data_IF_756649115075
#
_entry.id   IF_756649115075
#
_cell.length_a   1.000
_cell.length_b   1.000
_cell.length_c   1.000
_cell.angle_alpha   90.00
_cell.angle_beta   90.00
_cell.angle_gamma   90.00
#
_symmetry.space_group_name_H-M   'P 1'
#
loop_
_entity.id
_entity.type
_entity.pdbx_description
1 polymer ?
#
# COMPACT_ATOMS: atom_id res chain seq x y z
N UNK A 1 71.07 9.42 29.39
CA UNK A 1 70.43 10.37 28.52
C UNK A 1 70.10 9.83 26.82
N UNK A 2 68.97 9.28 26.72
CA UNK A 2 67.43 10.07 26.79
C UNK A 2 67.83 11.23 25.33
N UNK A 3 66.66 10.18 24.14
CA UNK A 3 65.92 11.29 23.25
C UNK A 3 64.89 9.50 22.53
N UNK A 4 63.79 9.64 23.00
CA UNK A 4 62.54 9.11 22.85
C UNK A 4 62.25 9.68 21.46
N UNK A 5 61.52 9.46 20.29
CA UNK A 5 60.93 9.73 18.45
C UNK A 5 59.72 9.23 18.98
N UNK A 6 58.67 10.20 19.25
CA UNK A 6 57.64 10.26 19.00
C UNK A 6 57.33 10.29 17.83
N UNK A 7 56.22 9.74 17.70
CA UNK A 7 55.16 9.99 15.98
C UNK A 7 53.83 11.04 16.46
N UNK A 8 53.00 11.34 15.35
CA UNK A 8 52.27 12.44 15.61
C UNK A 8 50.54 12.38 15.99
N UNK A 9 50.44 12.97 16.50
CA UNK A 9 48.45 12.60 17.02
C UNK A 9 48.00 12.78 16.11
N UNK A 10 47.03 11.65 16.54
CA UNK A 10 45.25 11.78 15.94
C UNK A 10 44.71 12.39 16.72
N UNK A 11 43.73 13.13 16.16
CA UNK A 11 42.53 13.98 16.55
C UNK A 11 41.30 13.29 17.43
N UNK A 12 41.25 13.26 18.69
CA UNK A 12 39.65 12.66 18.69
C UNK A 12 38.81 13.37 18.55
N UNK A 13 38.13 13.67 17.17
CA UNK A 13 36.48 13.96 17.17
C UNK A 13 35.78 13.24 18.30
N UNK A 14 35.35 14.08 19.52
CA UNK A 14 33.78 13.89 20.58
C UNK A 14 32.62 13.90 19.86
N UNK A 15 31.66 13.04 19.27
CA UNK A 15 30.47 12.57 18.82
C UNK A 15 29.84 12.06 20.38
N UNK A 16 29.29 12.96 21.21
CA UNK A 16 29.11 12.50 22.15
C UNK A 16 26.90 12.38 21.14
N UNK A 17 27.13 10.99 21.55
CA UNK A 17 25.19 10.21 20.92
C UNK A 17 24.66 10.64 22.44
N UNK A 18 23.60 11.84 22.06
CA UNK A 18 22.83 11.84 23.58
C UNK A 18 21.72 10.58 22.82
N UNK A 19 21.48 9.54 24.18
CA UNK A 19 20.29 8.43 24.37
C UNK A 19 18.84 9.32 24.66
N UNK A 20 18.29 9.43 23.90
CA UNK A 20 16.96 9.39 24.18
C UNK A 20 16.21 8.22 25.23
N UNK A 21 16.18 8.47 26.82
CA UNK A 21 15.63 7.38 27.16
C UNK A 21 13.80 8.35 26.82
N UNK A 22 13.36 7.54 26.75
CA UNK A 22 11.55 7.64 26.74
C UNK A 22 11.60 6.62 27.88
N UNK A 23 11.19 7.62 28.58
CA UNK A 23 10.42 7.16 30.09
C UNK A 23 8.96 6.40 29.73
N UNK A 24 8.28 5.20 30.22
CA UNK A 24 7.45 5.04 29.63
C UNK A 24 6.10 5.57 30.73
N UNK A 25 5.40 6.24 30.45
CA UNK A 25 4.07 7.14 30.94
C UNK A 25 3.34 5.54 31.94
N UNK A 26 3.06 5.60 33.04
CA UNK A 26 1.97 4.89 33.47
C UNK A 26 0.48 4.76 32.92
N UNK A 27 -0.18 4.10 32.26
CA UNK A 27 -1.50 3.73 32.34
C UNK A 27 -2.13 4.27 33.20
N UNK A 28 -3.05 5.57 33.39
CA UNK A 28 -3.95 5.38 34.55
C UNK A 28 -5.31 4.58 34.61
N UNK A 29 -5.19 3.67 35.18
CA UNK A 29 -6.70 3.04 35.25
C UNK A 29 -7.82 4.21 35.61
N UNK A 30 -8.86 4.35 35.11
CA UNK A 30 -10.05 4.68 36.04
C UNK A 30 -11.39 4.57 34.44
N UNK A 31 -12.50 3.75 34.54
CA UNK A 31 -13.71 4.26 34.73
C UNK A 31 -14.27 3.01 34.72
N UNK A 32 -15.71 3.14 35.96
CA UNK A 32 -16.74 2.39 35.73
C UNK A 32 -17.69 2.57 35.00
N UNK A 33 -18.26 1.42 34.82
CA UNK A 33 -19.88 1.58 34.11
C UNK A 33 -20.83 2.07 35.05
N UNK A 34 -21.16 3.21 34.94
CA UNK A 34 -23.02 3.65 35.07
C UNK A 34 -23.69 3.44 34.15
N UNK A 35 -24.33 2.41 34.38
CA UNK A 35 -25.73 2.61 33.90
C UNK A 35 -27.01 3.20 34.09
N UNK A 36 -27.50 3.92 33.39
CA UNK A 36 -29.01 4.92 32.94
C UNK A 36 -29.42 4.06 31.56
N UNK A 37 -31.02 3.90 32.01
CA UNK A 37 -31.35 2.96 31.01
C UNK A 37 -31.95 4.08 29.55
N UNK A 38 -32.20 3.86 28.89
CA UNK A 38 -33.02 4.37 27.28
C UNK A 38 -34.32 4.72 27.64
N UNK A 39 -34.72 5.89 28.12
CA UNK A 39 -36.33 6.01 27.30
C UNK A 39 -36.69 6.09 25.72
N UNK A 40 -37.38 5.21 25.94
CA UNK A 40 -37.87 5.48 24.67
C UNK A 40 -39.60 6.25 24.18
N UNK A 41 -39.41 6.73 23.28
CA UNK A 41 -41.20 7.63 22.82
C UNK A 41 -41.24 6.91 22.09
N UNK A 42 -42.30 6.27 22.52
CA UNK A 42 -43.28 6.01 21.44
C UNK A 42 -44.43 7.22 21.41
N UNK A 43 -44.77 7.49 19.88
CA UNK A 43 -46.10 8.49 19.78
C UNK A 43 -46.54 7.32 19.53
N UNK A 44 -48.25 7.34 20.17
CA UNK A 44 -49.69 6.63 20.44
C UNK A 44 -50.57 7.72 19.56
N UNK A 45 -50.81 7.13 18.49
CA UNK A 45 -52.03 7.67 17.68
C UNK A 45 -53.63 6.90 17.82
N UNK A 46 -54.11 7.14 19.08
CA UNK A 46 -55.49 6.55 19.13
C UNK A 46 -56.63 7.71 18.78
N UNK A 47 -57.16 7.88 17.96
CA UNK A 47 -58.44 6.55 17.93
C UNK A 47 -59.49 6.77 18.41
N UNK A 48 -60.45 7.59 17.97
CA UNK A 48 -61.69 7.40 18.47
C UNK A 48 -62.62 8.36 17.11
N UNK A 49 -63.82 7.59 17.70
CA UNK A 49 -65.17 7.79 16.89
C UNK A 49 -65.95 7.10 17.47
N UNK A 50 -67.37 8.03 16.68
CA UNK A 50 -68.60 7.95 17.26
C UNK A 50 -69.29 8.56 18.89
N UNK A 51 -70.13 9.10 18.80
CA UNK A 51 -71.15 9.34 18.38
C UNK A 51 -72.27 10.39 18.90
N UNK A 52 -73.23 10.98 18.17
CA UNK A 52 -74.50 12.12 17.61
C UNK A 52 -75.23 12.20 19.31
N UNK A 53 -76.39 12.98 19.21
CA UNK A 53 -77.25 13.98 18.20
C UNK A 53 -78.12 14.84 19.04
N UNK A 54 -78.62 15.53 17.49
CA UNK A 54 -80.08 16.41 18.00
C UNK A 54 -79.80 18.17 17.73
N UNK A 55 -81.05 18.42 16.82
CA UNK A 55 -81.87 19.66 16.63
C UNK A 55 -81.27 21.05 16.76
N UNK A 56 -81.46 22.16 16.03
CA UNK A 56 -82.65 23.17 15.74
C UNK A 56 -82.56 23.75 14.57
N UNK A 57 -82.74 23.90 13.42
CA UNK A 57 -84.01 25.01 13.32
C UNK A 57 -83.48 26.23 12.55
N UNK A 58 -84.27 26.74 11.62
CA UNK A 58 -84.15 27.98 10.29
C UNK A 58 -84.24 27.92 9.22
N UNK A 59 -85.76 28.55 9.05
CA UNK A 59 -86.10 29.29 7.90
C UNK A 59 -84.83 29.72 6.63
N UNK A 60 -85.42 29.84 5.60
CA UNK A 60 -85.14 30.68 4.16
C UNK A 60 -85.26 30.68 2.96
N UNK A 61 -85.50 30.50 1.96
CA UNK A 61 -85.78 30.72 0.46
C UNK A 61 -85.04 30.83 -0.32
N UNK A 62 -84.95 30.56 -1.35
CA UNK A 62 -84.54 30.93 -3.24
C UNK A 62 -83.56 30.10 -3.92
N UNK A 63 -84.54 29.58 -4.62
CA UNK A 63 -83.58 29.32 -6.45
C UNK A 63 -82.50 27.92 -6.58
N UNK A 64 -82.87 27.72 -7.54
CA UNK A 64 -81.89 26.06 -8.37
C UNK A 64 -81.00 26.69 -8.84
N UNK A 65 -79.86 26.67 -8.23
CA UNK A 65 -78.73 26.91 -9.22
C UNK A 65 -78.66 25.13 -9.40
N UNK A 66 -78.10 24.82 -10.72
CA UNK A 66 -77.84 23.40 -11.12
C UNK A 66 -76.16 23.14 -10.96
N UNK A 67 -75.72 22.56 -10.37
CA UNK A 67 -74.35 22.42 -10.66
C UNK A 67 -74.30 21.40 -12.00
N UNK A 68 -73.58 22.16 -12.29
CA UNK A 68 -72.80 21.34 -13.33
C UNK A 68 -72.04 19.94 -12.57
N UNK A 69 -72.77 18.59 -13.30
CA UNK A 69 -72.25 17.22 -12.85
C UNK A 69 -71.43 17.11 -13.79
N UNK A 70 -69.90 17.47 -13.16
CA UNK A 70 -69.06 16.84 -13.71
C UNK A 70 -69.09 15.19 -13.19
N UNK A 71 -69.35 14.37 -14.31
CA UNK A 71 -68.86 12.73 -14.09
C UNK A 71 -67.69 12.65 -13.67
N UNK A 72 -67.68 12.18 -12.30
CA UNK A 72 -66.42 12.11 -11.39
C UNK A 72 -66.95 10.45 -12.04
N UNK A 73 -65.96 10.63 -13.05
CA UNK A 73 -65.28 9.19 -13.45
C UNK A 73 -64.69 8.15 -12.59
N UNK A 74 -65.28 7.28 -11.64
CA UNK A 74 -64.66 7.05 -10.95
C UNK A 74 -63.65 5.88 -11.52
N UNK A 75 -62.47 6.19 -11.65
CA UNK A 75 -61.23 5.58 -12.42
C UNK A 75 -60.99 5.24 -11.04
N UNK A 76 -61.12 3.57 -10.81
CA UNK A 76 -60.57 2.78 -9.88
C UNK A 76 -59.02 2.98 -10.05
N UNK A 77 -58.90 3.71 -8.65
CA UNK A 77 -57.36 3.78 -8.21
C UNK A 77 -56.75 2.64 -8.06
N UNK A 78 -55.68 1.96 -9.17
CA UNK A 78 -55.50 0.32 -9.23
C UNK A 78 -55.33 -0.13 -7.23
N UNK A 79 -55.05 -0.54 -6.86
CA UNK A 79 -54.94 -1.35 -5.35
C UNK A 79 -53.37 -1.20 -5.13
N UNK A 80 -53.19 -0.46 -4.28
CA UNK A 80 -51.90 0.23 -4.21
C UNK A 80 -50.83 -1.19 -3.84
N UNK A 81 -50.18 -2.01 -4.39
CA UNK A 81 -49.60 -2.71 -4.12
C UNK A 81 -48.90 -2.75 -2.65
N UNK A 82 -48.61 -3.71 -1.96
CA UNK A 82 -48.58 -4.18 -0.81
C UNK A 82 -47.09 -3.93 -0.76
N UNK A 83 -46.68 -2.86 0.19
CA UNK A 83 -45.46 -2.35 0.46
C UNK A 83 -44.26 -3.73 0.78
N UNK A 84 -43.00 -3.00 0.03
CA UNK A 84 -42.27 -4.05 -0.11
C UNK A 84 -42.27 -5.00 -1.21
N UNK A 85 -43.30 -5.56 -1.65
CA UNK A 85 -43.96 -6.40 -2.69
C UNK A 85 -43.16 -6.34 -3.88
N UNK A 86 -42.34 -6.92 -4.65
CA UNK A 86 -41.50 -6.56 -6.14
C UNK A 86 -42.74 -5.69 -7.19
N UNK A 87 -43.89 -6.27 -6.66
CA UNK A 87 -45.35 -5.07 -7.46
C UNK A 87 -44.97 -3.06 -6.93
N UNK A 88 -44.86 -3.38 -5.95
CA UNK A 88 -45.02 -2.07 -5.57
C UNK A 88 -43.34 -1.59 -5.34
N UNK A 89 -42.20 -2.59 -6.01
CA UNK A 89 -40.84 -1.77 -6.17
C UNK A 89 -41.16 -1.46 -7.60
N UNK A 90 -41.68 -2.39 -8.77
CA UNK A 90 -41.59 -2.00 -10.09
C UNK A 90 -42.58 -0.35 -10.38
N UNK A 91 -43.91 -0.27 -9.70
CA UNK A 91 -44.93 0.52 -9.64
C UNK A 91 -44.07 1.26 -9.41
N UNK A 92 -42.91 2.21 -8.47
CA UNK A 92 -42.56 2.87 -7.56
C UNK A 92 -41.48 3.50 -8.92
N UNK A 93 -40.84 2.33 -9.16
CA UNK A 93 -39.55 2.50 -10.12
C UNK A 93 -40.12 3.12 -11.46
N UNK A 94 -41.22 3.06 -12.20
CA UNK A 94 -42.01 3.13 -13.25
C UNK A 94 -42.32 4.83 -12.97
N UNK A 95 -43.12 5.13 -11.85
CA UNK A 95 -44.11 6.21 -11.60
C UNK A 95 -42.52 7.10 -11.61
N UNK A 96 -41.31 7.11 -10.46
CA UNK A 96 -40.08 7.58 -10.77
C UNK A 96 -39.81 8.01 -12.23
N UNK A 97 -39.59 6.99 -12.65
CA UNK A 97 -38.82 7.65 -14.31
C UNK A 97 -40.06 8.08 -15.01
N UNK A 98 -41.09 8.48 -14.83
CA UNK A 98 -41.79 9.43 -15.67
C UNK A 98 -42.17 10.74 -15.28
N UNK A 99 -41.19 11.19 -14.29
CA UNK A 99 -41.64 12.31 -13.57
C UNK A 99 -40.12 12.40 -13.53
N UNK A 100 -39.20 13.71 -14.06
CA UNK A 100 -37.81 13.97 -14.13
C UNK A 100 -36.50 13.12 -13.44
N UNK A 101 -36.91 11.77 -13.49
CA UNK A 101 -35.96 10.94 -12.35
C UNK A 101 -35.17 9.84 -13.17
N UNK A 102 -35.22 10.56 -14.52
CA UNK A 102 -34.12 9.81 -15.17
C UNK A 102 -32.45 10.33 -14.94
N UNK A 103 -32.83 11.16 -14.97
CA UNK A 103 -31.04 12.06 -14.53
C UNK A 103 -30.52 11.07 -12.99
N UNK A 104 -31.40 11.49 -12.02
CA UNK A 104 -30.87 10.67 -11.00
C UNK A 104 -30.39 9.43 -10.83
N UNK A 105 -31.70 8.57 -11.60
CA UNK A 105 -30.78 7.12 -11.91
C UNK A 105 -29.95 7.04 -12.90
N UNK A 106 -29.38 7.59 -13.74
CA UNK A 106 -28.56 7.82 -14.55
C UNK A 106 -26.94 8.30 -13.41
N UNK A 107 -27.32 9.12 -12.33
CA UNK A 107 -26.11 9.35 -11.85
C UNK A 107 -25.71 8.33 -11.04
N UNK A 108 -26.77 7.54 -10.12
CA UNK A 108 -27.05 6.34 -9.66
C UNK A 108 -26.28 5.30 -10.06
N UNK A 109 -26.52 4.50 -11.32
CA UNK A 109 -26.20 3.84 -12.40
C UNK A 109 -24.55 4.08 -12.15
N UNK A 110 -24.07 5.57 -13.02
CA UNK A 110 -22.71 5.93 -13.19
C UNK A 110 -21.81 5.57 -11.78
N UNK A 111 -22.70 6.05 -10.99
CA UNK A 111 -21.85 5.64 -9.72
C UNK A 111 -21.63 4.24 -9.36
N UNK A 112 -22.60 3.60 -9.46
CA UNK A 112 -22.29 1.84 -9.43
C UNK A 112 -21.47 1.51 -10.11
N UNK A 113 -21.92 1.98 -11.67
CA UNK A 113 -20.72 1.48 -12.80
C UNK A 113 -19.60 1.85 -12.00
N UNK A 114 -18.97 2.84 -11.84
CA UNK A 114 -17.65 3.88 -11.64
C UNK A 114 -16.92 2.51 -10.26
N UNK A 115 -17.59 2.09 -8.99
CA UNK A 115 -17.61 1.24 -8.23
C UNK A 115 -17.23 -0.33 -8.82
N UNK A 116 -17.89 -0.58 -9.84
CA UNK A 116 -17.87 -1.86 -10.23
C UNK A 116 -16.35 -2.20 -11.14
N UNK A 117 -16.41 -1.05 -12.08
CA UNK A 117 -15.15 -0.84 -12.42
C UNK A 117 -13.77 -0.74 -11.35
N UNK A 118 -13.93 0.04 -10.19
CA UNK A 118 -13.03 0.13 -9.17
C UNK A 118 -12.94 -1.20 -9.06
N UNK A 119 -13.99 -1.76 -8.27
CA UNK A 119 -13.42 -3.33 -7.99
C UNK A 119 -12.92 -4.82 -8.87
N UNK A 120 -13.46 -4.50 -10.00
CA UNK A 120 -12.91 -5.15 -11.14
C UNK A 120 -10.99 -5.22 -11.16
N UNK A 121 -10.59 -3.77 -11.10
CA UNK A 121 -9.68 -3.35 -11.36
C UNK A 121 -8.58 -3.86 -10.24
N UNK A 122 -9.36 -3.27 -8.80
CA UNK A 122 -8.53 -3.89 -7.71
C UNK A 122 -8.51 -5.28 -7.52
N UNK A 123 -9.21 -6.04 -7.78
CA UNK A 123 -9.33 -7.68 -7.71
C UNK A 123 -8.21 -8.68 -9.13
N UNK A 124 -8.16 -7.73 -9.81
CA UNK A 124 -7.33 -7.87 -11.54
C UNK A 124 -5.86 -7.83 -10.76
N UNK A 125 -5.44 -6.87 -10.09
CA UNK A 125 -4.34 -6.41 -9.31
C UNK A 125 -3.50 -7.37 -8.09
N UNK A 126 -4.93 -8.30 -7.08
CA UNK A 126 -4.52 -9.01 -6.54
C UNK A 126 -4.34 -10.58 -7.02
N UNK A 127 -4.98 -11.06 -7.86
CA UNK A 127 -4.93 -11.77 -8.90
C UNK A 127 -3.39 -11.97 -9.35
N UNK A 128 -3.00 -10.42 -9.88
CA UNK A 128 -1.56 -10.50 -10.65
C UNK A 128 -0.18 -10.41 -9.19
N UNK A 129 -0.60 -9.93 -8.48
CA UNK A 129 -0.29 -10.27 -7.02
C UNK A 129 0.13 -11.66 -6.67
N UNK A 130 -0.96 -12.44 -6.40
CA UNK A 130 -1.12 -13.75 -6.13
C UNK A 130 -0.29 -14.35 -7.44
N UNK A 131 -0.26 -14.07 -8.32
CA UNK A 131 0.85 -14.72 -9.50
C UNK A 131 2.18 -14.99 -9.70
N UNK A 132 2.15 -13.34 -9.26
CA UNK A 132 4.00 -12.98 -8.33
C UNK A 132 3.96 -13.76 -7.28
N UNK A 133 3.37 -14.35 -6.78
CA UNK A 133 3.51 -14.91 -5.10
C UNK A 133 4.08 -16.10 -5.65
N UNK A 134 3.03 -16.68 -6.16
CA UNK A 134 2.97 -18.50 -6.39
C UNK A 134 4.33 -18.75 -7.48
N UNK A 135 4.70 -17.54 -8.07
CA UNK A 135 6.36 -17.67 -8.60
C UNK A 135 7.02 -17.31 -8.25
N UNK A 136 7.07 -16.98 -6.77
CA UNK A 136 8.24 -16.88 -5.96
C UNK A 136 8.36 -18.26 -4.90
N UNK A 137 7.31 -19.31 -4.90
CA UNK A 137 7.14 -20.50 -4.32
C UNK A 137 7.68 -21.48 -5.31
N UNK A 138 7.88 -21.38 -6.12
CA UNK A 138 9.18 -21.91 -6.99
C UNK A 138 10.27 -21.56 -6.86
N UNK A 139 11.48 -22.88 -6.94
CA UNK A 139 12.49 -22.67 -6.51
C UNK A 139 12.68 -22.04 -8.26
N UNK A 140 13.26 -21.09 -8.07
CA UNK A 140 13.62 -20.19 -9.50
C UNK A 140 15.25 -20.30 -9.59
N UNK A 141 16.11 -21.53 -10.11
CA UNK A 141 17.49 -21.15 -10.64
C UNK A 141 17.72 -21.09 -11.84
N UNK A 142 18.43 -19.91 -12.10
CA UNK A 142 18.60 -19.62 -13.40
C UNK A 142 19.48 -20.52 -14.47
N UNK A 143 19.99 -21.92 -13.65
CA UNK A 143 20.77 -22.69 -14.30
C UNK A 143 19.83 -24.03 -14.47
N UNK A 144 18.52 -24.03 -14.86
CA UNK A 144 17.83 -24.87 -14.23
C UNK A 144 18.63 -26.27 -15.06
N UNK A 145 18.81 -26.18 -16.07
CA UNK A 145 19.44 -27.43 -16.48
C UNK A 145 20.23 -28.06 -15.61
N UNK A 146 21.84 -27.93 -15.25
CA UNK A 146 22.44 -27.99 -14.21
C UNK A 146 21.96 -28.52 -12.88
N UNK A 147 21.19 -28.21 -12.32
CA UNK A 147 20.31 -28.11 -11.39
C UNK A 147 19.24 -29.32 -10.77
N UNK A 148 18.52 -29.46 -12.32
CA UNK A 148 17.73 -30.80 -12.42
C UNK A 148 18.83 -31.82 -12.85
N UNK A 149 19.87 -31.71 -13.15
CA UNK A 149 20.76 -32.94 -13.63
C UNK A 149 21.04 -33.64 -12.24
N UNK A 150 21.42 -32.35 -11.16
CA UNK A 150 21.88 -32.66 -9.93
C UNK A 150 20.44 -33.64 -8.89
N UNK A 151 19.68 -32.82 -9.21
CA UNK A 151 18.34 -33.78 -8.43
C UNK A 151 18.39 -34.76 -8.84
N UNK A 152 18.18 -35.60 -9.52
CA UNK A 152 18.16 -36.88 -10.35
C UNK A 152 18.97 -37.69 -9.06
N UNK A 153 19.25 -37.47 -8.32
CA UNK A 153 20.39 -38.41 -7.39
C UNK A 153 19.60 -38.71 -6.31
N UNK A 154 19.26 -39.59 -5.29
CA UNK A 154 18.78 -40.25 -4.07
C UNK A 154 19.40 -39.69 -2.84
N UNK A 155 20.68 -38.54 -2.89
CA UNK A 155 21.60 -37.40 -2.03
C UNK A 155 20.42 -36.69 -1.71
N UNK A 156 20.08 -36.29 -0.02
CA UNK A 156 19.59 -35.36 0.38
C UNK A 156 19.71 -34.19 0.20
N UNK A 157 19.29 -32.83 -0.56
CA UNK A 157 19.68 -31.88 -0.94
C UNK A 157 19.17 -30.59 -0.33
N UNK A 158 19.92 -29.92 0.43
CA UNK A 158 19.91 -28.39 1.26
C UNK A 158 19.30 -27.55 0.94
N UNK A 159 18.28 -27.31 1.09
CA UNK A 159 17.34 -25.80 0.72
C UNK A 159 17.35 -24.70 1.44
N UNK A 160 17.40 -23.46 1.43
CA UNK A 160 16.60 -22.33 2.70
C UNK A 160 15.56 -22.04 2.25
N UNK A 161 14.44 -21.69 3.22
CA UNK A 161 12.97 -20.57 3.03
C UNK A 161 13.35 -19.87 3.63
N UNK A 162 12.51 -17.95 2.76
CA UNK A 162 12.90 -17.40 3.69
C UNK A 162 11.43 -17.10 3.36
N UNK A 163 10.94 -16.89 4.61
CA UNK A 163 9.82 -15.67 4.93
C UNK A 163 9.60 -14.09 5.29
N UNK A 164 9.30 -13.17 4.36
CA UNK A 164 9.12 -11.47 4.70
C UNK A 164 8.63 -11.34 5.59
N UNK A 165 9.25 -10.74 6.44
CA UNK A 165 8.83 -10.42 7.71
C UNK A 165 8.40 -8.95 7.76
N UNK A 166 9.27 -8.14 7.20
CA UNK A 166 9.06 -6.47 7.16
C UNK A 166 10.02 -5.98 6.18
N UNK A 167 9.72 -4.70 5.26
CA UNK A 167 10.37 -3.77 4.56
C UNK A 167 10.43 -2.26 5.21
N UNK A 168 11.40 -1.64 5.43
CA UNK A 168 11.31 -0.88 5.79
C UNK A 168 12.03 0.25 4.12
N UNK A 169 11.05 1.22 3.73
CA UNK A 169 11.29 1.87 2.57
C UNK A 169 12.41 2.75 2.52
N UNK A 170 12.94 3.32 3.91
CA UNK A 170 13.44 4.74 4.70
C UNK A 170 14.91 4.27 5.26
N UNK A 171 15.21 2.67 5.77
CA UNK A 171 16.57 2.20 5.98
C UNK A 171 16.66 1.51 4.15
N UNK A 172 16.38 1.37 3.66
CA UNK A 172 15.70 0.48 2.44
C UNK A 172 16.61 -1.28 2.67
N UNK A 173 15.92 -1.44 3.99
CA UNK A 173 16.65 -2.62 4.56
C UNK A 173 14.94 -3.72 4.50
N UNK A 174 15.16 -4.94 3.86
CA UNK A 174 14.22 -6.22 3.53
C UNK A 174 14.24 -7.07 4.67
N UNK A 175 13.97 -6.89 5.94
CA UNK A 175 13.95 -8.01 6.87
C UNK A 175 13.30 -9.48 6.72
N UNK A 176 14.04 -10.19 6.54
CA UNK A 176 14.04 -11.97 6.22
C UNK A 176 14.08 -13.16 7.36
N UNK A 177 13.09 -13.67 7.81
CA UNK A 177 13.44 -15.38 8.59
C UNK A 177 13.61 -16.29 7.58
N UNK A 178 14.70 -17.08 7.81
CA UNK A 178 15.22 -17.83 6.86
C UNK A 178 15.32 -18.70 8.06
N UNK A 179 14.55 -20.51 7.10
CA UNK A 179 14.75 -22.03 7.85
C UNK A 179 15.36 -22.48 7.00
N UNK A 180 15.64 -23.73 6.91
CA UNK A 180 16.47 -24.80 6.52
C UNK A 180 15.51 -25.69 6.47
N UNK A 181 15.27 -26.70 5.30
CA UNK A 181 14.75 -27.89 4.81
C UNK A 181 15.52 -28.56 3.98
N UNK A 182 15.72 -30.10 3.83
CA UNK A 182 16.28 -30.62 3.34
C UNK A 182 14.66 -31.77 2.24
N UNK A 183 15.28 -31.93 1.11
CA UNK A 183 14.52 -32.68 -0.29
C UNK A 183 14.90 -34.11 -0.51
N UNK A 184 14.32 -35.02 -0.49
CA UNK A 184 14.77 -36.69 -0.84
C UNK A 184 14.43 -37.19 -1.46
N UNK A 185 15.02 -37.78 -2.52
CA UNK A 185 14.46 -38.82 -3.92
C UNK A 185 14.42 -37.52 -4.96
N UNK A 186 14.15 -38.61 -6.01
CA UNK A 186 14.34 -37.97 -7.37
C UNK A 186 12.80 -36.91 -7.73
N UNK A 187 13.55 -35.81 -7.96
CA UNK A 187 13.17 -34.52 -8.35
C UNK A 187 12.26 -34.22 -9.81
N UNK A 188 11.39 -35.03 -10.30
CA UNK A 188 11.23 -34.51 -11.76
C UNK A 188 10.63 -33.98 -11.98
N UNK A 189 10.06 -32.60 -11.09
CA UNK A 189 9.94 -31.23 -11.12
C UNK A 189 10.02 -30.14 -9.62
N UNK A 190 10.35 -28.83 -10.34
CA UNK A 190 10.87 -28.51 -9.02
C UNK A 190 9.17 -27.52 -8.56
N UNK A 191 8.02 -27.65 -8.67
CA UNK A 191 7.16 -27.16 -8.17
C UNK A 191 6.84 -28.56 -7.13
N UNK A 192 7.03 -29.59 -7.14
CA UNK A 192 6.75 -30.78 -6.25
C UNK A 192 7.72 -30.48 -4.90
N UNK A 193 8.54 -29.58 -5.16
CA UNK A 193 9.75 -29.57 -4.16
C UNK A 193 8.97 -28.91 -2.36
N UNK A 194 8.13 -28.28 -2.65
CA UNK A 194 7.29 -27.81 -1.28
C UNK A 194 6.07 -29.58 -0.77
N UNK A 195 5.74 -30.36 -1.51
CA UNK A 195 5.59 -31.45 -1.11
C UNK A 195 6.65 -32.58 -0.45
N UNK A 196 7.87 -32.80 -1.02
CA UNK A 196 8.57 -33.84 -0.12
C UNK A 196 9.78 -32.70 0.66
N UNK A 197 9.09 -31.66 1.40
CA UNK A 197 10.32 -31.19 2.46
C UNK A 197 10.20 -32.31 3.20
N UNK A 198 11.31 -32.56 3.88
CA UNK A 198 12.09 -33.09 5.20
C UNK A 198 12.39 -32.32 5.81
N UNK A 199 12.50 -32.38 7.18
CA UNK A 199 12.79 -32.10 8.45
C UNK A 199 14.69 -31.83 8.32
N UNK A 200 15.34 -30.95 8.44
CA UNK A 200 16.87 -30.93 8.54
C UNK A 200 17.51 -31.73 9.79
N UNK A 201 16.49 -31.37 11.03
CA UNK A 201 16.79 -32.41 12.12
C UNK A 201 16.70 -34.36 11.73
N UNK A 202 15.59 -34.48 10.82
CA UNK A 202 15.93 -35.76 10.60
C UNK A 202 17.00 -36.26 10.18
N UNK A 203 18.44 -35.68 9.11
CA UNK A 203 19.37 -36.14 8.66
C UNK A 203 20.97 -36.24 9.77
N UNK A 204 21.20 -35.51 10.09
CA UNK A 204 22.20 -35.96 11.29
C UNK A 204 21.82 -35.01 12.87
N UNK A 205 20.77 -34.86 13.19
CA UNK A 205 20.67 -33.87 14.23
C UNK A 205 22.15 -32.81 14.79
N UNK A 206 22.68 -32.71 13.65
CA UNK A 206 23.65 -31.51 13.85
C UNK A 206 23.42 -30.16 13.61
N UNK A 207 23.45 -29.20 13.70
CA UNK A 207 23.32 -27.90 13.47
C UNK A 207 24.47 -27.51 12.26
N UNK A 208 23.70 -27.06 11.38
CA UNK A 208 24.02 -26.29 9.93
C UNK A 208 24.23 -24.56 10.46
N UNK A 209 26.14 -24.52 10.50
CA UNK A 209 25.82 -22.96 10.64
C UNK A 209 25.63 -22.22 9.50
N UNK A 210 24.92 -21.19 9.59
CA UNK A 210 24.98 -20.57 8.20
C UNK A 210 25.53 -18.85 8.07
N UNK A 211 26.85 -18.88 7.18
CA UNK A 211 26.98 -17.50 7.22
C UNK A 211 26.23 -16.65 6.18
N UNK A 212 26.74 -15.25 6.36
CA UNK A 212 25.92 -14.65 5.44
C UNK A 212 27.76 -13.79 4.64
N UNK A 213 27.32 -12.76 3.81
CA UNK A 213 27.92 -11.82 3.04
C UNK A 213 29.87 -12.79 3.18
N UNK A 214 29.37 -13.49 2.91
CA UNK A 214 30.76 -14.25 2.36
C UNK A 214 31.07 -15.72 1.50
N UNK A 215 32.10 -15.92 1.30
CA UNK A 215 31.99 -17.26 -0.12
C UNK A 215 32.97 -18.44 0.47
N UNK A 216 32.66 -19.34 -0.06
CA UNK A 216 33.76 -20.62 -0.08
C UNK A 216 34.30 -20.40 -1.13
N UNK A 217 35.72 -21.81 -0.67
CA UNK A 217 36.81 -21.65 -1.94
C UNK A 217 37.06 -23.05 -1.75
N UNK A 218 38.12 -23.66 -2.83
CA UNK A 218 38.06 -25.13 -2.50
C UNK A 218 39.43 -24.92 -1.14
N UNK A 219 39.67 -25.79 -0.72
CA UNK A 219 40.15 -25.91 0.33
C UNK A 219 41.49 -26.42 0.31
N UNK A 220 42.46 -25.72 -0.42
CA UNK A 220 43.59 -26.16 -1.21
C UNK A 220 44.58 -27.00 -0.19
N UNK A 221 44.65 -26.83 1.08
CA UNK A 221 45.09 -27.79 1.95
C UNK A 221 44.71 -29.38 2.10
N UNK A 222 43.47 -29.51 2.22
CA UNK A 222 42.76 -30.76 1.54
C UNK A 222 42.59 -31.50 0.64
N UNK A 223 43.04 -30.85 -0.48
CA UNK A 223 42.73 -31.09 -1.67
C UNK A 223 44.59 -31.79 -1.92
N UNK A 224 45.66 -31.10 -0.89
CA UNK A 224 46.93 -31.37 -1.32
C UNK A 224 46.98 -32.67 -0.61
N UNK A 225 46.42 -32.91 0.40
CA UNK A 225 46.51 -34.15 1.40
C UNK A 225 45.91 -35.66 0.31
N UNK A 226 45.23 -35.22 -0.29
CA UNK A 226 44.60 -36.22 -1.33
C UNK A 226 43.28 -37.44 -0.43
N UNK A 227 42.70 -36.73 0.23
CA UNK A 227 41.97 -37.35 1.21
C UNK A 227 40.51 -37.61 0.85
N UNK A 228 39.80 -36.44 -0.11
CA UNK A 228 38.62 -36.51 -0.13
C UNK A 228 37.86 -36.69 -1.52
N UNK A 229 36.62 -37.83 -1.65
CA UNK A 229 36.37 -37.83 -2.98
C UNK A 229 35.59 -36.57 -3.55
N UNK A 230 35.50 -35.15 -2.95
CA UNK A 230 34.94 -34.32 -3.48
C UNK A 230 35.83 -32.97 -3.08
N UNK A 231 35.38 -31.79 -3.81
CA UNK A 231 36.31 -30.54 -3.70
C UNK A 231 35.53 -30.16 -2.38
N UNK A 232 36.58 -30.52 -1.32
CA UNK A 232 36.15 -29.95 -0.27
C UNK A 232 36.11 -28.20 -0.36
N UNK A 233 35.15 -27.00 0.37
CA UNK A 233 35.31 -25.80 0.65
C UNK A 233 35.64 -25.42 2.03
N UNK A 234 35.69 -24.15 1.99
CA UNK A 234 36.27 -23.72 3.11
C UNK A 234 36.00 -22.30 2.96
N UNK A 235 35.52 -21.57 4.08
CA UNK A 235 34.68 -20.24 4.04
C UNK A 235 36.38 -19.32 3.80
N UNK A 236 36.46 -18.26 3.63
CA UNK A 236 37.26 -17.52 2.40
C UNK A 236 37.78 -16.78 3.79
N UNK A 237 36.74 -16.60 4.79
CA UNK A 237 37.00 -15.94 6.23
C UNK A 237 36.88 -16.54 7.40
N UNK A 238 37.57 -17.44 7.38
CA UNK A 238 36.79 -18.73 8.82
C UNK A 238 36.73 -18.38 9.81
N UNK A 239 36.79 -17.35 10.84
CA UNK A 239 36.92 -15.81 12.06
C UNK A 239 35.46 -15.44 12.22
N UNK A 240 34.85 -15.43 10.30
CA UNK A 240 33.48 -15.01 10.60
C UNK A 240 32.70 -15.89 11.61
N UNK A 241 31.97 -15.05 12.72
CA UNK A 241 30.59 -16.22 13.40
C UNK A 241 29.65 -16.28 12.27
N UNK A 242 29.11 -17.47 12.57
CA UNK A 242 27.86 -17.53 12.14
C UNK A 242 26.31 -16.61 12.31
N UNK A 243 25.54 -16.28 11.33
CA UNK A 243 24.37 -15.62 11.33
C UNK A 243 23.28 -16.81 12.52
N UNK A 244 23.87 -17.67 12.39
CA UNK A 244 23.27 -18.12 13.43
C UNK A 244 23.11 -19.62 13.00
N UNK A 245 22.01 -21.11 13.13
CA UNK A 245 22.14 -22.35 13.29
C UNK A 245 20.68 -22.49 12.81
N UNK A 246 21.01 -23.36 11.86
CA UNK A 246 19.61 -23.99 11.23
C UNK A 246 19.42 -25.76 11.55
N UNK A 247 18.64 -26.37 11.59
CA UNK A 247 18.14 -27.80 12.00
C UNK A 247 18.36 -28.16 13.33
N UNK A 248 18.41 -27.45 14.52
CA UNK A 248 18.00 -28.13 15.58
C UNK A 248 16.54 -28.32 15.89
N UNK A 249 15.72 -28.00 14.83
CA UNK A 249 14.54 -27.43 15.12
C UNK A 249 13.50 -27.44 14.03
N UNK A 250 12.82 -28.12 13.38
CA UNK A 250 11.80 -27.57 12.59
C UNK A 250 11.57 -25.93 12.46
N UNK A 251 11.38 -25.26 13.79
CA UNK A 251 11.00 -23.79 13.38
C UNK A 251 12.06 -23.09 14.01
N UNK A 252 13.17 -23.47 13.67
CA UNK A 252 14.93 -22.58 14.32
C UNK A 252 14.37 -21.84 12.77
N UNK A 253 15.00 -20.34 13.16
CA UNK A 253 14.65 -19.26 12.15
C UNK A 253 16.04 -18.24 12.06
N UNK A 254 16.95 -18.20 11.60
CA UNK A 254 17.26 -16.59 11.73
C UNK A 254 16.98 -15.74 10.44
N UNK A 255 17.40 -14.32 11.01
CA UNK A 255 16.65 -12.99 11.18
C UNK A 255 18.06 -12.82 10.15
N UNK A 256 17.75 -11.93 9.15
CA UNK A 256 18.59 -11.13 8.42
C UNK A 256 18.06 -9.55 7.68
N UNK A 257 18.80 -8.96 7.65
CA UNK A 257 18.42 -7.84 7.35
C UNK A 257 19.55 -7.91 5.96
N UNK A 258 18.60 -7.63 4.97
CA UNK A 258 19.23 -7.17 3.33
C UNK A 258 18.82 -5.34 3.19
N UNK A 259 20.41 -5.32 2.44
CA UNK A 259 20.63 -3.74 2.57
C UNK A 259 19.93 -3.96 0.68
N UNK A 260 18.79 -3.18 0.66
CA UNK A 260 18.40 -2.80 -0.59
C UNK A 260 18.86 -1.73 -1.46
N UNK A 261 20.13 -0.99 -1.34
CA UNK A 261 20.36 0.37 -1.43
C UNK A 261 21.18 0.76 -2.79
N UNK A 262 21.53 -0.67 -4.10
CA UNK A 262 22.09 -0.40 -5.10
C UNK A 262 21.39 0.76 -5.90
N UNK A 263 22.83 1.30 -6.45
CA UNK A 263 22.42 2.41 -7.58
C UNK A 263 21.60 2.07 -8.74
N UNK A 264 20.08 2.52 -9.03
CA UNK A 264 20.04 2.41 -10.29
C UNK A 264 20.64 3.09 -11.16
N UNK A 265 20.46 2.90 -12.52
CA UNK A 265 21.22 3.90 -13.51
C UNK A 265 19.92 5.12 -13.77
N UNK A 266 18.93 4.87 -13.94
CA UNK A 266 17.72 5.68 -14.20
C UNK A 266 16.96 5.98 -12.87
N UNK A 267 17.03 7.59 -12.86
CA UNK A 267 16.45 8.29 -11.91
C UNK A 267 14.98 7.93 -11.85
N UNK A 268 14.09 7.79 -12.79
CA UNK A 268 12.67 7.38 -12.45
C UNK A 268 12.46 5.97 -11.74
N UNK A 269 13.57 4.98 -11.76
CA UNK A 269 13.59 4.48 -10.54
C UNK A 269 14.22 3.54 -9.64
N UNK A 270 14.88 5.16 -9.56
CA UNK A 270 16.29 5.17 -8.24
C UNK A 270 14.75 4.68 -6.46
N UNK A 271 15.45 4.25 -6.10
CA UNK A 271 14.83 4.18 -4.47
C UNK A 271 14.68 5.51 -3.84
N UNK A 272 13.23 5.61 -3.54
CA UNK A 272 12.63 6.25 -2.77
C UNK A 272 12.12 7.71 -3.74
N UNK A 273 13.38 8.13 -4.80
CA UNK A 273 12.87 9.16 -5.75
C UNK A 273 11.83 8.87 -6.74
N UNK A 274 12.08 7.64 -7.50
CA UNK A 274 10.95 7.19 -8.36
C UNK A 274 9.68 7.02 -7.73
N UNK A 275 9.42 7.06 -6.83
CA UNK A 275 7.59 6.98 -6.19
C UNK A 275 7.18 7.14 -6.88
N UNK A 276 5.90 6.23 -7.83
CA UNK A 276 5.67 5.09 -7.34
C UNK A 276 6.45 3.86 -8.11
N UNK A 277 7.52 4.22 -8.67
CA UNK A 277 8.55 2.73 -10.25
C UNK A 277 9.38 2.99 -9.54
N UNK A 278 9.59 3.07 -8.47
CA UNK A 278 11.02 3.01 -7.74
C UNK A 278 10.86 1.39 -7.94
N UNK A 279 12.58 1.25 -7.65
CA UNK A 279 12.77 -0.53 -7.73
C UNK A 279 13.88 -0.31 -6.31
N UNK A 280 13.62 -1.64 -5.74
CA UNK A 280 14.54 -1.67 -4.84
C UNK A 280 15.33 -2.94 -5.14
N UNK A 281 16.98 -2.97 -4.47
CA UNK A 281 17.71 -4.39 -5.60
C UNK A 281 18.79 -4.37 -4.60
N UNK A 282 19.09 -5.61 -4.11
CA UNK A 282 19.95 -6.12 -2.69
C UNK A 282 20.00 -7.43 -3.66
N UNK A 283 21.34 -8.08 -2.86
CA UNK A 283 21.57 -9.00 -2.93
C UNK A 283 22.15 -9.53 -1.61
N UNK A 284 21.84 -10.98 -1.04
CA UNK A 284 22.47 -11.84 -0.31
C UNK A 284 23.03 -12.69 -0.55
N UNK A 285 24.51 -13.88 0.08
CA UNK A 285 25.17 -14.86 -0.21
C UNK A 285 25.01 -14.77 1.15
N UNK A 286 24.87 -16.77 1.15
CA UNK A 286 24.60 -17.72 1.80
C UNK A 286 25.92 -19.25 2.02
N UNK A 287 26.50 -18.55 2.78
CA UNK A 287 27.09 -20.21 2.70
C UNK A 287 27.00 -21.37 4.56
N UNK A 288 26.86 -22.61 4.06
CA UNK A 288 25.78 -23.31 4.85
C UNK A 288 27.97 -24.06 5.61
N UNK A 289 27.96 -24.44 6.56
CA UNK A 289 29.15 -25.27 7.45
C UNK A 289 28.51 -26.44 7.88
N UNK A 290 28.77 -27.96 8.43
CA UNK A 290 28.65 -28.65 9.06
C UNK A 290 29.57 -28.20 10.28
N UNK A 291 28.56 -28.08 11.54
CA UNK A 291 29.54 -27.77 12.80
C UNK A 291 29.75 -29.07 13.41
N UNK A 292 29.52 -30.10 13.33
CA UNK A 292 30.72 -31.33 13.74
C UNK A 292 32.13 -31.62 12.95
N UNK A 293 31.59 -31.02 11.86
CA UNK A 293 32.82 -31.38 10.94
C UNK A 293 33.76 -30.42 10.94
N UNK A 294 33.38 -29.16 11.48
CA UNK A 294 34.50 -28.25 12.05
C UNK A 294 35.33 -28.32 13.56
N UNK A 295 33.98 -29.05 14.24
CA UNK A 295 34.73 -29.32 15.72
C UNK A 295 35.85 -30.60 15.40
N UNK A 296 35.46 -31.85 14.63
CA UNK A 296 36.09 -33.17 14.63
C UNK A 296 37.36 -32.76 13.73
N UNK A 297 37.58 -31.99 12.75
CA UNK A 297 38.53 -31.42 11.85
C UNK A 297 39.61 -30.39 12.67
N UNK A 298 39.05 -29.63 13.54
CA UNK A 298 39.35 -28.83 14.19
C UNK A 298 39.87 -27.11 13.61
N UNK A 299 39.23 -27.57 12.20
CA UNK A 299 39.32 -26.68 10.85
C UNK A 299 38.21 -25.69 10.57
N UNK A 300 38.10 -23.87 11.08
CA UNK A 300 37.50 -22.84 11.50
C UNK A 300 36.21 -22.75 10.07
N UNK A 301 34.96 -23.25 9.83
CA UNK A 301 34.78 -22.73 8.12
C UNK A 301 34.86 -23.90 7.40
N UNK A 302 35.91 -24.78 7.45
CA UNK A 302 35.67 -26.12 7.03
C UNK A 302 34.51 -27.00 6.57
N UNK A 303 34.12 -27.87 5.70
CA UNK A 303 32.91 -28.99 5.32
C UNK A 303 31.87 -27.96 5.36
N UNK A 304 32.13 -26.89 4.28
CA UNK A 304 31.02 -26.25 3.52
C UNK A 304 30.00 -27.11 2.60
N UNK A 305 28.57 -26.91 3.27
CA UNK A 305 27.38 -27.77 2.47
C UNK A 305 27.14 -27.05 1.58
N UNK A 306 26.62 -27.65 0.38
CA UNK A 306 26.01 -27.65 -0.96
C UNK A 306 24.70 -26.79 -0.65
N UNK A 307 24.59 -25.68 -0.81
CA UNK A 307 23.08 -25.60 -0.97
C UNK A 307 22.28 -25.32 -2.33
N UNK A 308 21.29 -25.40 -2.27
CA UNK A 308 21.00 -25.89 -3.83
C UNK A 308 20.34 -25.15 -4.15
N UNK A 309 19.12 -24.07 -3.56
CA UNK A 309 18.92 -23.07 -3.72
C UNK A 309 17.94 -22.72 -2.47
N UNK A 310 17.47 -21.25 -2.52
CA UNK A 310 16.24 -20.90 -1.75
C UNK A 310 14.84 -21.30 -2.58
N UNK A 311 13.36 -21.29 -1.24
CA UNK A 311 12.47 -20.54 -2.00
C UNK A 311 11.54 -19.91 -1.22
N UNK A 312 11.21 -18.38 -1.35
CA UNK A 312 10.52 -17.34 -0.59
C UNK A 312 9.02 -17.61 -0.85
N UNK A 313 8.79 -17.17 1.02
CA UNK A 313 7.31 -17.64 1.15
C UNK A 313 6.78 -16.02 1.79
N UNK A 314 5.54 -15.90 2.07
CA UNK A 314 4.63 -14.69 2.42
C UNK A 314 5.33 -13.65 1.25
N UNK A 315 4.41 -12.49 1.43
CA UNK A 315 4.53 -11.31 0.76
C UNK A 315 4.05 -10.00 1.85
N UNK A 316 4.87 -9.26 1.34
CA UNK A 316 4.48 -7.33 2.26
C UNK A 316 3.35 -6.96 1.54
N UNK A 317 2.49 -6.33 2.33
CA UNK A 317 1.15 -5.13 1.71
C UNK A 317 1.98 -4.17 0.65
N UNK A 318 1.19 -4.15 -0.19
CA UNK A 318 1.60 -2.94 -1.13
C UNK A 318 2.98 -3.15 -1.75
N UNK A 319 3.96 -4.25 -2.12
CA UNK A 319 5.42 -4.81 -2.41
C UNK A 319 4.99 -5.77 -2.86
N UNK A 320 5.53 -5.98 -4.18
CA UNK A 320 6.02 -7.40 -5.15
C UNK A 320 7.09 -7.47 -4.81
N UNK A 321 7.66 -8.69 -4.31
CA UNK A 321 8.96 -8.97 -4.40
C UNK A 321 9.31 -9.51 -5.51
N UNK A 322 10.37 -9.43 -6.00
CA UNK A 322 10.86 -10.89 -7.03
C UNK A 322 12.27 -11.43 -6.28
N UNK A 323 12.27 -12.39 -6.68
CA UNK A 323 13.71 -12.87 -6.16
C UNK A 323 14.28 -14.30 -7.74
N UNK A 324 15.56 -14.24 -6.97
CA UNK A 324 16.07 -15.06 -8.82
C UNK A 324 17.36 -15.75 -7.55
N UNK A 325 17.77 -16.99 -7.40
CA UNK A 325 18.44 -17.99 -6.69
C UNK A 325 19.52 -18.38 -7.88
N UNK A 326 21.12 -18.15 -7.11
CA UNK A 326 22.26 -18.84 -7.93
C UNK A 326 22.73 -19.56 -7.35
N UNK A 327 23.20 -20.76 -7.35
CA UNK A 327 24.06 -21.74 -6.40
C UNK A 327 25.14 -22.01 -7.10
N UNK A 328 26.53 -21.37 -7.45
CA UNK A 328 27.58 -21.50 -7.32
C UNK A 328 28.17 -23.01 -7.36
N UNK A 329 27.88 -23.53 -6.12
CA UNK A 329 28.21 -24.81 -5.75
C UNK A 329 27.71 -26.08 -6.98
N UNK A 330 26.81 -25.89 -7.70
CA UNK A 330 25.87 -26.61 -8.76
C UNK A 330 27.06 -26.17 -10.26
N UNK A 331 27.60 -25.44 -10.13
CA UNK A 331 28.67 -24.39 -11.40
C UNK A 331 29.67 -25.10 -11.31
N UNK A 332 30.31 -26.27 -12.03
CA UNK A 332 31.63 -26.75 -12.12
C UNK A 332 32.62 -26.31 -12.16
N UNK A 333 32.78 -24.67 -13.19
CA UNK A 333 33.61 -24.06 -13.64
C UNK A 333 33.35 -22.68 -12.77
N UNK A 334 32.84 -23.24 -11.70
CA UNK A 334 32.61 -21.97 -10.58
C UNK A 334 33.98 -21.84 -9.08
N UNK A 335 34.59 -20.84 -8.83
CA UNK A 335 35.82 -21.03 -8.12
C UNK A 335 34.92 -21.43 -6.24
N UNK A 336 34.16 -21.11 -6.83
CA UNK A 336 33.31 -21.22 -5.15
C UNK A 336 31.84 -21.73 -4.54
N UNK A 337 31.59 -21.87 -4.16
CA UNK A 337 30.23 -22.55 -3.10
C UNK A 337 29.63 -22.23 -2.44
N UNK A 338 28.96 -20.94 -3.12
CA UNK A 338 28.09 -20.07 -2.31
C UNK A 338 26.13 -20.46 -3.03
N UNK A 339 25.41 -19.73 -2.29
CA UNK A 339 23.86 -19.35 -2.44
C UNK A 339 23.75 -17.94 -2.89
N UNK A 340 24.06 -17.33 -3.70
CA UNK A 340 23.48 -15.91 -3.63
C UNK A 340 21.86 -15.68 -4.35
N UNK A 341 21.32 -14.90 -3.66
CA UNK A 341 19.56 -14.26 -3.54
C UNK A 341 19.72 -13.04 -4.34
N UNK A 342 19.46 -12.70 -5.22
CA UNK A 342 18.86 -11.13 -5.32
C UNK A 342 17.53 -11.25 -5.55
N UNK A 343 17.43 -9.85 -5.17
CA UNK A 343 15.84 -9.35 -4.75
C UNK A 343 15.77 -8.26 -5.56
N UNK A 344 14.28 -7.96 -5.93
CA UNK A 344 14.07 -6.90 -6.97
C UNK A 344 12.72 -6.69 -5.89
N UNK A 345 12.46 -5.50 -5.14
CA UNK A 345 11.52 -4.98 -4.43
C UNK A 345 10.63 -3.87 -5.33
N UNK A 346 9.56 -3.94 -5.75
CA UNK A 346 8.79 -3.22 -6.52
C UNK A 346 7.48 -2.71 -6.02
N UNK A 347 6.98 -1.66 -6.06
CA UNK A 347 5.45 -1.28 -6.01
C UNK A 347 4.77 -2.18 -6.20
N UNK A 348 3.65 -2.68 -5.88
CA UNK A 348 2.12 -3.09 -6.51
C UNK A 348 1.76 -2.39 -7.86
N UNK A 349 0.98 -3.19 -8.42
CA UNK A 349 0.49 -1.96 -9.70
C UNK A 349 -0.94 -1.60 -8.93
N UNK A 350 -1.06 -1.91 -8.01
CA UNK A 350 -2.69 -1.22 -7.34
C UNK A 350 -2.21 -0.16 -7.04
N UNK A 351 -0.65 0.06 -6.39
CA UNK A 351 -0.44 1.58 -5.67
C UNK A 351 -0.02 2.27 -6.96
N UNK A 352 0.79 1.79 -8.02
CA UNK A 352 1.21 2.72 -8.90
C UNK A 352 -0.25 3.26 -9.68
N UNK A 353 -1.22 2.35 -10.11
CA UNK A 353 -2.52 2.52 -10.91
C UNK A 353 -3.18 3.64 -9.42
N UNK A 354 -3.45 3.35 -8.41
CA UNK A 354 -4.26 4.66 -7.41
C UNK A 354 -3.08 5.81 -7.70
N UNK A 355 -1.93 5.89 -7.42
CA UNK A 355 -1.25 6.91 -7.09
C UNK A 355 -1.40 7.46 -8.77
N UNK A 356 -1.12 6.58 -10.14
CA UNK A 356 -1.72 7.41 -11.23
C UNK A 356 -2.49 8.43 -11.39
N UNK A 357 -4.35 7.39 -10.92
CA UNK A 357 -5.35 7.93 -10.88
C UNK A 357 -5.46 9.47 -9.59
N UNK A 358 -4.55 9.75 -9.05
CA UNK A 358 -4.57 10.40 -7.76
C UNK A 358 -3.80 11.71 -8.72
N UNK A 359 -2.64 11.40 -9.42
CA UNK A 359 -1.92 12.10 -10.51
C UNK A 359 -2.79 12.84 -11.54
N UNK A 360 -3.82 11.92 -11.85
CA UNK A 360 -4.27 12.37 -13.27
C UNK A 360 -5.57 13.56 -12.40
N UNK A 361 -6.05 13.39 -11.66
CA UNK A 361 -7.34 14.10 -10.70
C UNK A 361 -7.22 15.29 -10.47
N UNK A 362 -5.73 14.85 -9.77
CA UNK A 362 -4.84 16.34 -9.15
C UNK A 362 -4.40 17.63 -10.13
N UNK A 363 -3.91 16.93 -11.32
CA UNK A 363 -4.07 17.92 -12.78
C UNK A 363 -5.57 18.42 -13.18
N UNK A 364 -6.44 17.46 -13.74
CA UNK A 364 -7.90 17.90 -13.95
C UNK A 364 -8.41 18.94 -13.26
N UNK A 365 -8.56 18.54 -11.82
CA UNK A 365 -8.75 20.22 -10.63
C UNK A 365 -7.68 21.31 -11.10
N UNK A 366 -6.40 21.51 -11.25
CA UNK A 366 -5.44 22.26 -10.82
C UNK A 366 -6.12 23.18 -12.60
N UNK A 367 -5.57 22.60 -13.48
CA UNK A 367 -6.36 22.59 -15.34
C UNK A 367 -7.77 23.81 -15.16
N UNK A 368 -8.23 22.87 -14.16
CA UNK A 368 -10.20 23.52 -13.90
C UNK A 368 -9.92 24.85 -13.33
N UNK A 369 -9.61 24.99 -12.30
CA UNK A 369 -8.97 26.38 -11.24
C UNK A 369 -8.67 26.84 -12.51
N UNK A 370 -7.74 26.94 -12.77
CA UNK A 370 -6.70 27.40 -13.81
C UNK A 370 -7.47 28.37 -15.13
N UNK A 371 -8.14 27.44 -15.57
CA UNK A 371 -9.37 28.10 -17.33
C UNK A 371 -10.41 28.73 -15.99
N UNK A 372 -11.08 28.37 -15.08
CA UNK A 372 -11.90 29.06 -14.46
C UNK A 372 -11.72 30.82 -14.04
N UNK A 373 -10.64 30.59 -13.56
CA UNK A 373 -9.93 31.92 -13.13
C UNK A 373 -9.11 32.73 -14.32
N UNK A 374 -8.77 32.16 -15.22
CA UNK A 374 -8.68 32.88 -16.72
C UNK A 374 -9.73 33.09 -17.44
N UNK A 375 -10.73 32.44 -17.55
CA UNK A 375 -12.56 33.42 -18.12
C UNK A 375 -12.71 34.71 -16.84
N UNK A 376 -12.80 34.54 -15.76
CA UNK A 376 -12.51 35.34 -14.56
C UNK A 376 -12.04 36.40 -14.94
N UNK A 377 -10.82 36.45 -15.48
CA UNK A 377 -9.94 37.69 -15.67
C UNK A 377 -9.69 38.00 -16.76
N UNK A 378 -9.63 37.30 -18.18
CA UNK A 378 -9.45 37.91 -19.40
C UNK A 378 -11.15 38.49 -19.76
N UNK A 379 -11.81 37.21 -20.13
CA UNK A 379 -12.92 37.90 -20.06
C UNK A 379 -13.98 39.12 -19.21
N UNK A 380 -13.68 39.63 -18.93
CA UNK A 380 -14.55 40.79 -17.54
C UNK A 380 -15.97 39.74 -17.39
N UNK A 381 -16.34 39.19 -16.96
CA UNK A 381 -17.25 38.40 -16.19
C UNK A 381 -17.86 38.19 -15.41
N UNK A 382 -17.46 39.40 -14.74
CA UNK A 382 -17.45 39.25 -13.60
C UNK A 382 -18.90 39.34 -12.43
N UNK A 383 -19.86 38.42 -13.32
CA UNK A 383 -20.91 37.99 -12.89
C UNK A 383 -20.93 36.35 -12.51
N UNK A 384 -19.78 35.39 -13.07
CA UNK A 384 -19.49 34.78 -12.37
C UNK A 384 -18.96 34.60 -10.83
N UNK A 385 -18.55 35.74 -10.70
CA UNK A 385 -17.53 36.24 -9.14
C UNK A 385 -18.61 36.29 -8.09
N UNK A 386 -19.89 36.87 -8.07
CA UNK A 386 -20.86 36.88 -7.28
C UNK A 386 -21.24 35.82 -6.18
N UNK A 387 -21.18 34.40 -7.19
CA UNK A 387 -20.69 33.36 -6.43
C UNK A 387 -19.81 33.22 -5.18
N UNK A 388 -19.79 33.26 -3.92
CA UNK A 388 -19.09 33.02 -3.00
C UNK A 388 -18.14 31.80 -2.83
N UNK A 389 -19.06 30.81 -3.73
CA UNK A 389 -18.55 29.63 -3.49
C UNK A 389 -16.60 29.19 -4.44
N UNK A 390 -16.69 29.77 -5.16
CA UNK A 390 -14.99 29.66 -5.87
C UNK A 390 -13.70 29.25 -5.23
N UNK A 391 -13.76 30.88 -3.93
CA UNK A 391 -12.51 31.00 -2.88
C UNK A 391 -12.53 30.19 -2.03
N UNK A 392 -13.96 29.74 -1.78
CA UNK A 392 -14.30 28.58 -1.30
C UNK A 392 -13.02 26.79 -1.90
N UNK A 393 -13.83 26.69 -2.44
CA UNK A 393 -13.19 25.77 -3.77
C UNK A 393 -11.85 25.18 -3.79
N UNK A 394 -10.82 26.73 -4.08
CA UNK A 394 -9.71 26.93 -4.36
C UNK A 394 -9.07 26.80 -2.68
N UNK A 395 -9.54 27.28 -2.06
CA UNK A 395 -8.74 26.91 -0.47
C UNK A 395 -8.92 25.25 0.12
N UNK A 396 -10.15 24.65 0.06
CA UNK A 396 -10.06 23.44 -0.04
C UNK A 396 -9.32 22.34 -0.83
N UNK A 397 -9.07 23.02 -2.36
CA UNK A 397 -8.01 22.35 -3.02
C UNK A 397 -6.53 22.39 -2.62
N UNK A 398 -5.96 23.81 -1.80
CA UNK A 398 -4.35 23.92 -1.29
C UNK A 398 -4.64 22.59 -0.24
N UNK A 399 -5.53 22.59 0.54
CA UNK A 399 -5.52 21.55 1.87
C UNK A 399 -5.84 20.40 1.76
N UNK A 400 -6.51 20.02 0.56
CA UNK A 400 -6.64 18.31 0.04
C UNK A 400 -5.17 17.65 -0.99
N UNK A 401 -4.61 18.56 -1.03
CA UNK A 401 -3.21 17.85 -2.46
C UNK A 401 -2.40 17.27 -1.23
N UNK A 402 -1.56 18.22 0.03
CA UNK A 402 -1.01 17.50 0.75
C UNK A 402 -2.05 16.38 1.74
N UNK A 403 -2.83 16.51 1.74
CA UNK A 403 -3.70 15.53 2.92
C UNK A 403 -4.03 13.99 1.46
N UNK A 404 -4.27 14.09 0.50
CA UNK A 404 -4.17 13.06 -0.27
C UNK A 404 -3.06 12.28 -0.66
N UNK A 405 -2.16 12.79 -0.55
CA UNK A 405 -0.08 12.46 -0.52
C UNK A 405 0.17 11.77 0.89
N UNK A 406 -0.52 12.35 2.06
CA UNK A 406 -0.25 11.08 2.92
C UNK A 406 -1.68 9.88 2.84
N UNK A 407 -2.84 9.77 2.49
CA UNK A 407 -3.10 8.42 2.09
C UNK A 407 -2.48 7.86 1.01
N UNK A 408 -1.34 8.03 0.25
CA UNK A 408 -1.07 7.03 -0.86
C UNK A 408 -0.02 6.06 0.14
N UNK A 409 -0.56 4.93 -0.05
CA UNK A 409 0.16 3.72 0.29
C UNK A 409 2.05 3.67 0.43
N UNK A 410 2.65 3.46 1.30
CA UNK A 410 4.16 3.50 0.95
C UNK A 410 4.86 4.86 0.27
N UNK A 411 4.43 5.91 0.64
CA UNK A 411 4.78 7.36 0.27
C UNK A 411 6.08 7.81 0.83
N UNK A 412 7.45 7.74 0.70
CA UNK A 412 8.21 8.15 1.00
C UNK A 412 7.76 9.32 2.17
N UNK A 413 8.49 9.51 3.66
CA UNK A 413 8.40 10.73 4.39
C UNK A 413 9.14 11.53 4.13
N UNK A 414 10.11 11.83 3.10
CA UNK A 414 10.81 12.56 3.18
C UNK A 414 9.85 13.44 1.80
N UNK A 415 9.97 14.48 1.16
CA UNK A 415 9.40 15.20 0.45
C UNK A 415 10.69 15.38 -0.80
N UNK A 416 10.22 14.96 -1.96
CA UNK A 416 10.91 15.34 -2.94
C UNK A 416 10.96 14.23 -3.97
N UNK A 417 10.47 13.04 -3.78
CA UNK A 417 10.12 11.73 -4.35
C UNK A 417 9.52 12.62 -6.13
N UNK A 418 9.49 11.91 -7.53
CA UNK A 418 8.95 12.43 -8.68
C UNK A 418 7.75 13.17 -8.68
N UNK A 419 6.67 12.44 -7.97
CA UNK A 419 5.15 12.33 -8.09
C UNK A 419 5.16 14.18 -7.57
N UNK A 420 5.97 14.42 -6.56
CA UNK A 420 5.69 15.87 -5.66
C UNK A 420 6.20 16.82 -6.21
N UNK A 421 7.23 16.46 -6.98
CA UNK A 421 8.28 17.53 -8.17
C UNK A 421 7.47 18.25 -8.90
N UNK A 422 6.77 16.82 -9.72
CA UNK A 422 6.06 17.10 -11.08
C UNK A 422 4.78 17.41 -10.86
N UNK A 423 4.16 16.81 -9.86
CA UNK A 423 2.62 16.69 -9.34
C UNK A 423 1.91 17.85 -8.43
N UNK A 424 2.57 17.31 -7.72
CA UNK A 424 2.04 18.35 -5.89
C UNK A 424 2.46 19.45 -5.83
N UNK A 425 3.75 19.77 -6.11
CA UNK A 425 4.47 21.11 -5.99
C UNK A 425 4.00 22.57 -7.20
N UNK A 426 3.69 21.45 -8.53
CA UNK A 426 3.45 22.65 -9.35
C UNK A 426 1.88 22.98 -8.88
N UNK A 427 1.16 22.22 -8.83
CA UNK A 427 0.03 22.17 -8.54
C UNK A 427 -0.56 23.33 -7.13
N UNK A 428 0.26 22.69 -6.19
CA UNK A 428 0.00 23.57 -4.76
C UNK A 428 0.21 25.12 -5.81
N UNK A 429 1.34 25.42 -6.40
CA UNK A 429 1.65 27.05 -6.91
C UNK A 429 0.80 27.47 -7.71
N UNK A 430 0.57 26.47 -8.26
CA UNK A 430 -0.40 27.65 -9.51
C UNK A 430 -1.78 27.47 -8.98
N UNK A 431 -2.47 26.68 -7.66
CA UNK A 431 -3.80 26.59 -7.37
C UNK A 431 -3.62 28.07 -6.02
N UNK A 432 -2.40 28.39 -5.61
CA UNK A 432 -2.08 29.05 -4.65
C UNK A 432 -2.26 30.76 -5.44
N UNK A 433 -1.30 30.71 -6.84
CA UNK A 433 -1.57 31.85 -7.52
C UNK A 433 -2.47 32.55 -8.16
N UNK A 434 -3.45 31.53 -8.46
CA UNK A 434 -5.09 31.47 -8.91
C UNK A 434 -5.77 32.20 -7.50
N UNK A 435 -5.87 31.62 -6.75
CA UNK A 435 -6.28 31.86 -5.30
C UNK A 435 -6.05 33.68 -4.71
N UNK A 436 -4.92 33.85 -4.81
CA UNK A 436 -4.30 35.16 -4.96
C UNK A 436 -5.07 36.09 -5.88
N UNK A 437 -4.83 36.02 -7.30
CA UNK A 437 -5.46 37.17 -7.78
C UNK A 437 -6.88 37.01 -8.18
N UNK A 438 -7.69 35.91 -8.17
CA UNK A 438 -9.04 35.64 -7.15
C UNK A 438 -9.45 36.33 -6.10
N UNK A 439 -8.73 36.59 -5.14
CA UNK A 439 -8.36 37.17 -3.87
C UNK A 439 -8.80 39.14 -4.09
N UNK A 440 -7.73 39.12 -4.85
CA UNK A 440 -7.15 41.00 -5.22
C UNK A 440 -8.16 41.10 -6.12
N UNK A 441 -8.74 40.19 -7.07
CA UNK A 441 -10.12 40.48 -8.04
C UNK A 441 -11.32 40.74 -7.32
N UNK A 442 -11.41 39.82 -6.38
CA UNK A 442 -12.73 40.36 -5.56
C UNK A 442 -12.61 41.67 -4.64
N UNK A 443 -11.52 41.94 -4.10
CA UNK A 443 -11.93 42.63 -3.33
C UNK A 443 -11.55 43.88 -4.26
N UNK A 444 -10.73 44.33 -4.87
CA UNK A 444 -10.84 45.52 -6.09
C UNK A 444 -12.55 46.00 -6.31
N UNK A 445 -13.03 44.42 -7.01
CA UNK A 445 -14.69 44.68 -7.15
C UNK A 445 -15.34 45.34 -6.04
N UNK A 446 -15.48 44.72 -4.97
CA UNK A 446 -15.94 44.94 -3.35
C UNK A 446 -15.85 46.84 -3.41
N UNK A 447 -14.44 47.15 -3.27
CA UNK A 447 -14.01 48.44 -3.20
C UNK A 447 -15.07 49.54 -4.45
N UNK A 448 -15.27 49.05 -5.69
CA UNK A 448 -15.68 49.83 -6.49
C UNK A 448 -16.68 49.40 -6.37
N UNK A 449 -17.72 48.53 -5.83
CA UNK A 449 -19.01 48.66 -4.95
C UNK A 449 -19.56 49.42 -4.36
N UNK A 450 -18.54 49.19 -3.26
CA UNK A 450 -18.84 50.54 -1.82
C UNK A 450 -19.04 51.92 -2.60
N UNK A 451 -17.96 52.07 -2.96
CA UNK A 451 -17.63 53.49 -4.06
C UNK A 451 -19.32 53.99 -4.91
N UNK A 452 -19.89 52.91 -5.73
CA UNK A 452 -21.25 53.32 -6.21
C UNK A 452 -22.24 53.47 -5.10
N UNK A 453 -22.61 52.24 -4.50
CA UNK A 453 -23.44 52.42 -3.06
C UNK A 453 -23.33 53.78 -2.36
N UNK A 454 -22.08 54.09 -1.94
CA UNK A 454 -21.60 55.69 -1.81
C UNK A 454 -21.83 56.61 -2.50
N UNK A 455 -22.40 56.32 -3.97
CA UNK A 455 -22.24 57.77 -4.59
C UNK A 455 -23.70 58.03 -5.24
N UNK A 456 -24.55 56.73 -4.82
CA UNK A 456 -26.08 56.85 -5.22
C UNK A 456 -26.77 57.74 -4.02
N UNK A 457 -27.51 58.92 -4.10
CA UNK A 457 -27.83 60.13 -3.56
C UNK A 457 -29.15 59.85 -2.77
N UNK A 458 -29.10 60.02 -1.57
CA UNK A 458 -29.97 59.46 -0.80
C UNK A 458 -31.30 60.23 -0.73
N UNK A 459 -31.81 60.25 -1.76
CA UNK A 459 -32.93 61.14 -2.58
C UNK A 459 -34.29 60.37 -2.51
N UNK A 460 -34.23 59.04 -1.20
CA UNK A 460 -35.72 58.72 -0.88
C UNK A 460 -36.08 58.82 0.27
N UNK A 461 -35.52 59.77 1.32
CA UNK A 461 -36.21 59.53 2.53
C UNK A 461 -36.68 61.03 2.80
N UNK A 462 -37.25 62.21 1.72
CA UNK A 462 -37.97 62.81 1.58
C UNK A 462 -39.42 63.27 1.05
N UNK A 463 -40.19 62.03 1.13
CA UNK A 463 -41.31 61.97 0.51
C UNK A 463 -42.62 61.20 1.48
N UNK A 464 -42.52 61.38 2.60
CA UNK A 464 -44.11 61.20 3.61
C UNK A 464 -43.91 62.08 4.54
#
# INVERSE_FOLDING_TARGET
MSRSTTPPTAGSGLFSSAQHNYAAVPLSNSLTPNTTPYEGYQYTHTGESSSAPILADGSNRSEPYKPLMWSSSTSERPLAPRRFSMSWWRYKFRVGMAQRGFSRLVYGLSGALLIIIWFAIALAFAFNLRAAEDANRVVNVNNGQTFLAGLNRDVPLLFISGQFSSFDSSTRNLHVDWSAFVVQGPITDLSTISSRRISVESLSGDPIAIYRDTVARPDQELIANGTSTGTPFRLRAPNIKPVGFLGISDYDSISTDIGLGQRQSNIALQPEFGYPLDIFTGNITFVAANNKTIEESGRLGSAVLQMNGAILTDSLLNLKIRTSTYSTCLDEDSPGCELTITFWVERTGLVKFCVVVVFCINWIITIGIFLVTGEALLLNRQKIVEGTDILAICFTALFALPSVRSLLPGVPVSYGCFLDIIGILPNVLIVTLCTTFFANSRLRMRRLKDSEDAAKPKGEAKAA
#
